data_IF_601726067908
#
_entry.id   IF_601726067908
#
_cell.length_a   1.000
_cell.length_b   1.000
_cell.length_c   1.000
_cell.angle_alpha   90.00
_cell.angle_beta   90.00
_cell.angle_gamma   90.00
#
_symmetry.space_group_name_H-M   'P 1'
#
loop_
_entity.id
_entity.type
_entity.pdbx_description
1 polymer ?
#
# COMPACT_ATOMS: atom_id res chain seq x y z
N UNK A 1 6.29 19.76 -5.41
CA UNK A 1 5.39 19.27 -4.07
C UNK A 1 4.22 18.80 -4.37
N UNK A 2 4.92 17.13 -3.97
CA UNK A 2 3.48 16.20 -4.22
C UNK A 2 4.06 15.73 -2.98
N UNK A 3 3.60 15.60 -1.41
CA UNK A 3 3.91 14.88 -0.43
C UNK A 3 2.54 13.98 0.29
N UNK A 4 1.28 13.96 -0.78
CA UNK A 4 -0.21 13.17 -0.45
C UNK A 4 0.33 12.08 -0.82
N UNK A 5 1.21 11.27 -1.83
CA UNK A 5 0.87 10.00 -1.04
C UNK A 5 1.88 9.43 -0.74
N UNK A 6 2.76 9.98 0.27
CA UNK A 6 3.34 10.00 0.99
C UNK A 6 2.60 9.66 2.45
N UNK A 7 2.03 11.11 2.69
CA UNK A 7 1.37 11.26 3.87
C UNK A 7 0.03 10.09 4.03
N UNK A 8 -0.79 9.85 2.85
CA UNK A 8 -1.83 8.68 2.84
C UNK A 8 -1.38 7.20 3.06
N UNK A 9 -0.33 6.75 2.53
CA UNK A 9 0.60 5.46 3.09
C UNK A 9 0.72 5.53 4.33
N UNK A 10 1.59 6.60 5.20
CA UNK A 10 1.57 6.93 6.56
C UNK A 10 0.24 6.62 7.00
N UNK A 11 -0.68 7.99 6.80
CA UNK A 11 -2.04 7.33 7.31
C UNK A 11 -3.14 5.84 7.46
N UNK A 12 -2.62 5.32 6.40
CA UNK A 12 -2.96 4.01 5.91
C UNK A 12 -1.98 3.01 7.14
N UNK A 13 -0.79 3.33 7.58
CA UNK A 13 -0.34 2.28 8.23
C UNK A 13 -0.61 2.50 9.51
N UNK A 14 -0.92 4.06 10.02
CA UNK A 14 -1.13 4.47 11.38
C UNK A 14 -2.79 3.88 12.04
N UNK A 15 -3.36 3.30 10.99
CA UNK A 15 -5.02 2.88 10.85
C UNK A 15 -4.26 1.37 11.36
N UNK A 16 -3.57 0.61 10.00
CA UNK A 16 -3.38 -0.46 9.95
C UNK A 16 -2.76 -1.24 11.83
N UNK A 17 -1.75 -0.13 12.39
CA UNK A 17 -1.20 -0.07 13.49
C UNK A 17 -2.03 -0.34 14.52
N UNK A 18 -3.06 0.72 14.45
CA UNK A 18 -4.13 0.93 15.47
C UNK A 18 -5.17 -0.32 15.59
N UNK A 19 -4.72 -0.97 14.64
CA UNK A 19 -5.99 -1.87 14.50
C UNK A 19 -5.39 -3.53 14.57
N UNK A 20 -4.07 -3.40 14.97
CA UNK A 20 -2.70 -4.63 15.37
C UNK A 20 -2.41 -5.23 14.10
N UNK A 21 -2.49 -4.57 12.70
CA UNK A 21 -1.77 -5.23 11.87
C UNK A 21 -0.21 -4.65 11.43
N UNK A 22 0.54 -5.05 10.86
CA UNK A 22 2.11 -5.09 10.87
C UNK A 22 1.81 -3.71 9.85
N UNK A 23 3.22 -3.27 9.89
CA UNK A 23 3.45 -1.96 9.08
C UNK A 23 3.43 -2.61 7.74
N UNK A 24 3.11 -1.99 6.53
CA UNK A 24 2.46 -2.29 5.17
C UNK A 24 3.12 -1.47 4.58
N UNK A 25 4.43 -1.97 3.22
CA UNK A 25 4.85 -1.27 2.06
C UNK A 25 4.21 -1.77 0.93
N UNK A 26 3.85 -0.57 0.15
CA UNK A 26 3.84 -1.18 -1.08
C UNK A 26 5.24 -1.06 -2.02
N UNK A 27 5.37 -2.33 -2.64
CA UNK A 27 6.51 -2.23 -3.04
C UNK A 27 6.67 -1.61 -4.45
N UNK A 28 7.74 -0.92 -5.23
CA UNK A 28 8.06 -0.27 -6.31
C UNK A 28 7.51 -1.09 -7.28
N UNK A 29 8.02 -2.11 -7.66
CA UNK A 29 7.81 -3.06 -8.37
C UNK A 29 6.03 -2.99 -8.71
N UNK A 30 5.57 -2.75 -8.04
CA UNK A 30 4.12 -3.09 -7.97
C UNK A 30 3.04 -1.49 -7.93
N UNK A 31 4.56 -0.80 -8.24
CA UNK A 31 3.57 1.00 -8.63
C UNK A 31 2.43 0.78 -10.02
N UNK A 32 2.62 -0.10 -10.59
CA UNK A 32 1.69 0.35 -11.42
C UNK A 32 0.18 -0.31 -11.39
N UNK A 33 0.31 -1.75 -10.52
CA UNK A 33 -0.87 -2.05 -10.18
C UNK A 33 -1.85 -1.42 -9.08
N UNK A 34 -0.68 -0.53 -7.83
CA UNK A 34 -1.42 0.10 -7.35
C UNK A 34 -1.49 1.90 -7.69
N UNK A 35 -1.10 2.12 -8.79
CA UNK A 35 -2.06 3.49 -9.44
C UNK A 35 -3.59 2.61 -10.14
N UNK A 36 -3.29 1.89 -10.72
CA UNK A 36 -4.65 1.34 -11.28
C UNK A 36 -5.74 0.69 -10.70
N UNK A 37 -5.29 0.43 -9.37
CA UNK A 37 -6.39 0.22 -8.81
C UNK A 37 -6.71 1.47 -7.72
N UNK A 38 -5.85 2.50 -7.24
CA UNK A 38 -5.81 3.78 -7.21
C UNK A 38 -7.09 4.44 -8.01
N UNK A 39 -6.62 4.76 -9.39
CA UNK A 39 -7.68 4.91 -10.38
C UNK A 39 -9.29 4.66 -9.91
N UNK A 40 -9.18 3.42 -10.24
CA UNK A 40 -10.70 2.63 -10.26
C UNK A 40 -11.58 3.26 -8.98
N UNK A 41 -10.68 3.53 -7.95
CA UNK A 41 -11.39 3.80 -6.53
C UNK A 41 -11.83 5.27 -7.00
N UNK A 42 -10.65 5.88 -7.45
CA UNK A 42 -10.99 7.36 -7.65
C UNK A 42 -12.14 7.90 -8.93
N UNK A 43 -11.62 7.36 -9.77
CA UNK A 43 -12.62 7.74 -11.35
C UNK A 43 -13.70 6.37 -11.16
N UNK A 44 -13.46 5.40 -11.36
CA UNK A 44 -14.63 4.25 -11.25
C UNK A 44 -15.70 4.32 -9.85
N UNK A 45 -15.11 4.92 -8.92
CA UNK A 45 -15.55 4.78 -7.81
C UNK A 45 -15.99 3.32 -7.07
N UNK A 46 -14.91 2.52 -7.49
CA UNK A 46 -14.91 0.88 -6.63
C UNK A 46 -13.88 1.01 -6.06
N UNK A 47 -13.94 0.80 -5.07
CA UNK A 47 -12.96 0.71 -4.22
C UNK A 47 -12.32 -0.71 -3.80
N UNK A 48 -13.05 -1.56 -4.14
CA UNK A 48 -12.57 -3.68 -4.27
C UNK A 48 -11.55 -3.33 -4.54
N UNK A 49 -10.91 -2.90 -5.66
CA UNK A 49 -9.34 -3.36 -6.52
C UNK A 49 -8.42 -2.99 -5.45
N UNK A 50 -8.25 -1.47 -4.99
CA UNK A 50 -7.29 -1.01 -4.04
C UNK A 50 -7.65 -1.76 -2.78
N UNK A 51 -8.65 -2.16 -2.14
CA UNK A 51 -8.55 -2.96 -0.81
C UNK A 51 -8.15 -4.29 -0.84
N UNK A 52 -8.56 -4.56 -2.16
CA UNK A 52 -7.89 -6.10 -2.19
C UNK A 52 -6.43 -6.50 -2.56
N UNK A 53 -6.34 -5.19 -3.22
CA UNK A 53 -4.33 -5.17 -3.23
C UNK A 53 -3.82 -4.91 -1.96
N UNK A 54 -4.35 -3.95 -0.93
CA UNK A 54 -3.69 -3.83 0.06
C UNK A 54 -3.63 -4.98 0.96
N UNK A 55 -5.12 -5.87 0.69
CA UNK A 55 -5.15 -6.75 1.53
C UNK A 55 -4.15 -7.94 1.44
N UNK A 56 -3.82 -8.10 0.22
CA UNK A 56 -2.74 -8.97 -0.12
C UNK A 56 -1.27 -8.61 0.21
N UNK A 57 -1.03 -7.54 0.70
CA UNK A 57 -0.16 -6.81 1.27
C UNK A 57 0.35 -7.31 2.77
N UNK A 58 -0.92 -6.74 3.19
CA UNK A 58 -0.72 -7.17 4.78
C UNK A 58 -0.91 -8.68 4.80
N UNK A 59 -1.95 -9.47 4.43
CA UNK A 59 -1.37 -11.18 4.41
C UNK A 59 -0.18 -11.46 4.22
N UNK A 60 0.75 -10.84 3.53
CA UNK A 60 2.15 -11.03 3.09
C UNK A 60 3.25 -10.86 4.51
N UNK A 61 2.43 -9.74 5.03
CA UNK A 61 3.44 -9.21 6.08
C UNK A 61 3.12 -10.09 7.42
N UNK A 62 1.78 -10.21 7.62
CA UNK A 62 1.19 -11.30 8.89
C UNK A 62 1.70 -12.86 8.65
N UNK A 63 2.02 -13.01 7.36
CA UNK A 63 2.79 -14.16 7.06
C UNK A 63 4.25 -14.60 7.79
N UNK A 64 4.68 -13.13 7.92
CA UNK A 64 6.35 -13.06 8.49
C UNK A 64 6.95 -12.97 7.57
N UNK A 65 6.57 -12.44 6.24
CA UNK A 65 7.49 -12.19 5.28
C UNK A 65 8.04 -11.14 5.32
N UNK A 66 9.31 -10.77 4.98
CA UNK A 66 10.28 -9.71 4.76
C UNK A 66 9.67 -8.22 4.51
N UNK A 67 10.33 -7.08 5.00
CA UNK A 67 9.77 -5.85 3.79
C UNK A 67 10.46 -5.87 2.61
N UNK A 68 10.00 -5.07 1.42
CA UNK A 68 10.81 -4.75 0.30
C UNK A 68 11.75 -3.89 0.42
N UNK A 69 12.72 -4.47 -0.45
CA UNK A 69 14.37 -4.21 -0.11
C UNK A 69 14.08 -2.49 -0.47
N UNK A 70 15.06 -1.59 0.13
CA UNK A 70 14.89 -0.51 -0.15
C UNK A 70 15.93 -0.14 -1.50
N UNK A 71 14.57 0.08 -2.25
CA UNK A 71 16.12 0.61 -3.60
C UNK A 71 17.13 1.35 -3.65
N UNK A 72 18.04 0.91 -4.44
CA UNK A 72 19.75 1.54 -4.36
C UNK A 72 19.60 2.40 -4.95
N UNK A 73 20.24 4.13 -4.67
CA UNK A 73 19.93 4.84 -5.44
C UNK A 73 20.97 5.06 -6.65
N UNK A 74 20.93 4.89 -7.38
CA UNK A 74 21.84 4.97 -8.53
C UNK A 74 22.77 6.06 -8.16
#
# INVERSE_FOLDING_TARGET
MDGNGRMGRFLMNVMLAAGGYPWTVIPIESRKAYIEALERASVGQDIAPFTGFLAKLVKRRLAGERLPDIPQAD
#
